data_IF_937633353614
#
_entry.id   IF_937633353614
#
_cell.length_a   1.000
_cell.length_b   1.000
_cell.length_c   1.000
_cell.angle_alpha   90.00
_cell.angle_beta   90.00
_cell.angle_gamma   90.00
#
_symmetry.space_group_name_H-M   'P 1'
#
loop_
_entity.id
_entity.type
_entity.pdbx_description
1 polymer ?
#
# COMPACT_ATOMS: atom_id res chain seq x y z
N UNK A 1 8.76 8.54 -8.64
CA UNK A 1 10.20 7.81 -8.56
C UNK A 1 10.74 8.13 -7.01
N UNK A 2 10.82 8.95 -6.29
CA UNK A 2 11.82 8.67 -5.21
C UNK A 2 11.16 7.82 -3.85
N UNK A 3 9.00 8.51 -4.02
CA UNK A 3 8.66 7.43 -3.09
C UNK A 3 8.73 6.03 -3.57
N UNK A 4 8.71 5.62 -4.68
CA UNK A 4 8.76 4.16 -5.05
C UNK A 4 9.84 3.76 -4.50
N UNK A 5 11.30 4.18 -4.33
CA UNK A 5 12.48 3.88 -4.06
C UNK A 5 12.43 3.73 -2.87
N UNK A 6 11.55 4.98 -2.10
CA UNK A 6 11.96 4.97 -0.63
C UNK A 6 10.61 3.78 0.31
N UNK A 7 9.67 3.67 -0.22
CA UNK A 7 8.32 2.58 -0.31
C UNK A 7 8.70 1.15 -0.52
N UNK A 8 9.21 1.01 -1.23
CA UNK A 8 10.18 -0.68 -2.11
C UNK A 8 10.96 -0.66 -1.33
N UNK A 9 12.11 0.15 -0.60
CA UNK A 9 13.29 -0.26 0.25
C UNK A 9 13.06 -1.04 1.77
N UNK A 10 11.64 0.56 2.42
CA UNK A 10 11.37 -0.02 3.32
C UNK A 10 10.33 -1.12 3.10
N UNK A 11 9.64 -1.34 2.39
CA UNK A 11 9.13 -2.73 1.74
C UNK A 11 9.75 -3.70 2.65
N UNK A 12 11.10 -3.83 1.20
CA UNK A 12 11.95 -5.11 0.80
C UNK A 12 12.28 -5.14 2.62
N UNK A 13 12.70 -4.61 3.77
CA UNK A 13 13.17 -4.63 4.88
C UNK A 13 12.06 -5.29 5.91
N UNK A 14 10.77 -4.48 5.54
CA UNK A 14 10.16 -5.20 6.50
C UNK A 14 8.94 -6.39 6.40
N UNK A 15 9.39 -6.95 4.68
CA UNK A 15 8.40 -7.88 4.52
C UNK A 15 9.63 -9.27 5.20
N UNK A 16 10.48 -9.55 5.53
CA UNK A 16 11.23 -10.28 6.04
C UNK A 16 10.97 -10.01 7.64
N UNK A 17 11.05 -9.15 7.97
CA UNK A 17 10.90 -8.47 10.28
C UNK A 17 9.20 -9.40 10.30
N UNK A 18 7.93 -8.61 8.81
CA UNK A 18 6.39 -9.40 9.06
C UNK A 18 6.62 -10.97 9.24
N UNK A 19 7.62 -11.67 7.97
CA UNK A 19 7.74 -12.84 7.94
C UNK A 19 8.17 -13.58 9.30
N UNK A 20 9.01 -13.28 9.90
CA UNK A 20 9.36 -13.46 11.38
C UNK A 20 8.35 -13.58 12.16
N UNK A 21 7.01 -12.41 12.37
CA UNK A 21 6.40 -12.19 13.14
C UNK A 21 5.29 -13.41 13.05
N UNK A 22 5.14 -13.06 11.94
CA UNK A 22 4.60 -14.38 11.35
C UNK A 22 4.87 -15.78 11.80
N UNK A 23 6.15 -16.14 11.56
CA UNK A 23 5.97 -17.43 12.09
C UNK A 23 6.31 -17.31 13.64
N UNK A 24 6.76 -16.25 14.45
CA UNK A 24 6.81 -16.80 15.40
C UNK A 24 5.88 -15.83 16.60
N UNK A 25 5.59 -14.86 16.37
CA UNK A 25 4.07 -14.16 17.71
C UNK A 25 2.74 -14.59 16.90
N UNK A 26 2.46 -14.20 15.87
CA UNK A 26 1.03 -14.35 15.33
C UNK A 26 0.95 -13.78 13.69
N UNK A 27 0.07 -14.65 13.08
CA UNK A 27 -0.25 -14.92 11.63
C UNK A 27 -0.82 -13.77 11.69
N UNK A 28 -2.00 -13.06 12.49
CA UNK A 28 -2.54 -12.14 12.38
C UNK A 28 -2.84 -10.73 12.23
N UNK A 29 -1.52 -10.46 13.79
CA UNK A 29 -0.68 -9.51 13.83
C UNK A 29 0.15 -9.06 12.65
N UNK A 30 1.08 -10.37 12.35
CA UNK A 30 1.83 -9.46 10.77
C UNK A 30 0.83 -9.55 9.87
N UNK A 31 -0.17 -10.04 9.33
CA UNK A 31 -0.86 -9.59 8.04
C UNK A 31 -1.64 -8.20 8.15
N UNK A 32 -2.30 -7.82 9.30
CA UNK A 32 -2.81 -6.31 10.09
C UNK A 32 -1.66 -5.35 9.53
N UNK A 33 -0.65 -5.73 9.77
CA UNK A 33 0.63 -4.68 9.87
C UNK A 33 1.31 -4.53 8.23
N UNK A 34 0.89 -5.46 7.53
CA UNK A 34 1.39 -5.65 6.29
C UNK A 34 0.03 -4.58 5.26
N UNK A 35 -1.29 -5.01 5.89
CA UNK A 35 -1.90 -3.77 5.52
C UNK A 35 -2.01 -2.68 5.59
N UNK A 36 -1.65 -2.38 7.18
CA UNK A 36 -1.68 -0.89 7.39
C UNK A 36 -0.70 -0.30 6.66
N UNK A 37 0.51 -0.99 6.76
CA UNK A 37 1.88 -0.58 5.23
C UNK A 37 1.36 -0.50 4.43
N UNK A 38 0.78 -1.01 3.39
CA UNK A 38 0.06 -1.02 2.09
C UNK A 38 -0.77 0.03 2.42
N UNK A 39 -1.70 0.31 3.03
CA UNK A 39 -2.94 1.20 2.99
C UNK A 39 -1.94 2.61 2.94
N UNK A 40 -1.10 2.84 3.74
CA UNK A 40 0.00 4.01 3.95
C UNK A 40 0.38 4.20 2.62
N UNK A 41 0.89 3.45 2.21
CA UNK A 41 1.88 3.63 0.71
C UNK A 41 0.82 4.23 -0.12
N UNK A 42 -0.75 3.27 -0.52
CA UNK A 42 -1.41 3.24 -2.06
C UNK A 42 -1.84 4.88 -1.15
N UNK A 43 -2.08 5.54 -0.55
CA UNK A 43 -2.60 6.77 0.38
C UNK A 43 -1.43 7.97 -0.53
N UNK A 44 -0.45 7.46 0.34
CA UNK A 44 0.96 8.41 -0.55
C UNK A 44 0.58 8.24 -2.05
N UNK A 45 0.83 7.40 -2.82
CA UNK A 45 0.54 7.57 -4.14
C UNK A 45 -0.40 7.65 -4.70
N UNK A 46 -1.72 8.10 -4.11
CA UNK A 46 -2.73 8.92 -4.54
C UNK A 46 -2.60 10.51 -4.80
N UNK A 47 -1.35 10.97 -4.10
CA UNK A 47 -1.14 12.21 -4.49
C UNK A 47 -0.67 12.12 -5.75
N UNK A 48 -0.07 11.45 -6.57
CA UNK A 48 0.80 11.60 -7.86
C UNK A 48 -0.04 11.38 -8.93
N UNK A 49 0.11 11.78 -9.85
CA UNK A 49 -0.20 11.70 -11.30
C UNK A 49 -0.86 10.73 -11.76
N UNK A 50 -1.76 10.01 -12.68
CA UNK A 50 -1.98 8.71 -12.85
C UNK A 50 -0.55 8.22 -13.48
N UNK A 51 0.02 8.47 -14.26
CA UNK A 51 1.47 7.72 -14.97
C UNK A 51 2.48 6.92 -13.82
N UNK A 52 2.68 8.14 -12.90
CA UNK A 52 3.51 7.91 -11.79
C UNK A 52 2.83 7.40 -10.82
N UNK A 53 1.45 7.44 -10.23
CA UNK A 53 1.18 6.61 -9.21
C UNK A 53 1.18 4.70 -9.83
N UNK A 54 1.06 4.44 -10.98
CA UNK A 54 0.88 3.11 -11.69
C UNK A 54 2.50 2.72 -11.64
N UNK A 55 3.16 3.71 -11.94
CA UNK A 55 4.54 3.12 -12.23
C UNK A 55 5.40 3.15 -10.99
N UNK A 56 4.83 4.30 -9.78
CA UNK A 56 5.44 3.90 -8.71
C UNK A 56 5.00 2.83 -7.72
N UNK A 57 3.68 2.40 -8.03
CA UNK A 57 2.79 1.43 -6.92
C UNK A 57 3.55 -0.15 -8.11
N UNK A 58 3.81 -0.55 -8.96
CA UNK A 58 4.84 -1.83 -9.63
C UNK A 58 5.71 -1.64 -9.02
N UNK A 59 6.49 -0.28 -9.01
CA UNK A 59 8.06 -0.47 -8.64
C UNK A 59 8.48 -0.85 -7.26
N UNK A 60 7.22 -0.39 -6.80
CA UNK A 60 7.38 -0.90 -4.91
C UNK A 60 6.93 -2.07 -4.74
N UNK A 61 6.12 -2.86 -5.57
CA UNK A 61 5.57 -4.25 -5.03
C UNK A 61 6.90 -4.64 -5.39
N UNK A 62 7.54 -4.71 -7.17
CA UNK A 62 8.40 -5.37 -7.18
C UNK A 62 10.02 -5.25 -6.44
N UNK A 63 10.21 -3.96 -5.96
CA UNK A 63 11.09 -3.87 -5.12
C UNK A 63 11.11 -4.56 -3.92
N UNK A 64 9.74 -4.54 -3.40
CA UNK A 64 9.54 -5.30 -1.47
C UNK A 64 9.63 -6.53 -2.19
N UNK A 65 9.38 -7.58 -3.27
CA UNK A 65 9.79 -8.57 -3.48
C UNK A 65 10.98 -9.01 -3.64
N UNK A 66 11.56 -8.72 -4.48
CA UNK A 66 12.90 -8.97 -5.07
C UNK A 66 13.84 -8.34 -3.85
N UNK A 67 14.09 -7.34 -3.66
CA UNK A 67 14.99 -7.02 -2.78
C UNK A 67 14.34 -7.45 -1.18
N UNK A 68 13.04 -7.67 -1.10
CA UNK A 68 12.90 -8.33 0.22
C UNK A 68 13.49 -9.77 0.19
N UNK A 69 12.99 -10.78 -0.84
CA UNK A 69 14.14 -11.92 -0.86
C UNK A 69 15.20 -11.53 -0.81
N UNK A 70 16.30 -10.70 -0.70
CA UNK A 70 17.51 -11.03 -0.32
C UNK A 70 17.86 -10.37 0.72
N UNK A 71 16.89 -9.76 1.51
CA UNK A 71 17.08 -8.93 2.52
C UNK A 71 17.02 -10.00 3.56
N UNK A 72 16.13 -11.12 3.57
CA UNK A 72 15.36 -12.14 4.11
C UNK A 72 16.88 -12.77 4.42
N UNK A 73 18.00 -12.87 3.68
CA UNK A 73 19.30 -13.98 3.97
C UNK A 73 19.22 -12.99 4.70
N UNK A 74 19.76 -11.52 5.18
CA UNK A 74 20.22 -11.23 6.06
C UNK A 74 19.81 -10.99 7.20
N UNK A 75 18.23 -11.15 7.69
CA UNK A 75 17.56 -10.62 8.66
C UNK A 75 17.31 -11.99 9.28
N UNK A 76 16.70 -13.15 8.39
CA UNK A 76 16.59 -14.05 8.90
C UNK A 76 17.62 -14.79 10.05
N UNK A 77 18.48 -15.28 9.55
CA UNK A 77 19.54 -15.55 10.61
C UNK A 77 20.12 -14.85 12.14
N UNK A 78 19.64 -13.46 11.38
CA UNK A 78 19.68 -12.47 12.96
C UNK A 78 18.63 -12.21 13.67
N UNK A 79 17.76 -12.62 12.96
CA UNK A 79 16.26 -12.59 13.79
C UNK A 79 16.56 -14.17 14.53
N UNK A 80 16.75 -15.51 14.02
CA UNK A 80 17.02 -16.71 14.55
C UNK A 80 17.49 -16.91 15.76
N UNK A 81 19.07 -15.90 15.15
CA UNK A 81 19.91 -15.78 16.43
C UNK A 81 19.26 -15.20 17.70
N UNK A 82 18.97 -14.57 17.50
CA UNK A 82 18.04 -13.66 18.69
C UNK A 82 16.93 -14.22 19.56
N UNK A 83 16.27 -14.85 18.67
CA UNK A 83 15.13 -15.76 18.83
C UNK A 83 15.35 -16.33 19.99
N UNK A 84 16.64 -17.56 19.45
CA UNK A 84 17.28 -18.72 19.83
C UNK A 84 18.14 -18.40 21.63
N UNK A 85 18.71 -17.18 21.32
CA UNK A 85 19.33 -16.74 22.79
C UNK A 85 18.71 -16.20 23.97
N UNK A 86 17.49 -15.68 23.58
CA UNK A 86 15.55 -14.85 24.19
C UNK A 86 14.55 -15.84 24.36
N UNK A 87 14.75 -16.74 23.76
CA UNK A 87 13.31 -17.55 23.37
C UNK A 87 13.29 -18.91 23.06
N UNK A 88 12.20 -19.22 22.04
CA UNK A 88 12.19 -20.58 21.02
C UNK A 88 11.95 -19.96 19.75
N UNK A 89 12.68 -20.47 18.60
CA UNK A 89 12.26 -19.72 17.17
C UNK A 89 11.58 -21.08 16.95
N UNK A 90 10.68 -20.61 15.61
CA UNK A 90 9.47 -21.68 15.09
C UNK A 90 9.80 -21.33 13.30
N UNK A 91 10.32 -22.66 12.98
CA UNK A 91 10.18 -22.36 11.23
C UNK A 91 9.28 -22.55 11.26
N UNK A 92 8.68 -21.99 9.43
CA UNK A 92 7.67 -22.36 8.84
C UNK A 92 7.75 -23.32 7.99
N UNK A 93 6.70 -24.32 7.61
CA UNK A 93 6.71 -25.40 6.94
C UNK A 93 6.86 -24.88 5.31
N UNK A 94 6.72 -25.21 4.17
CA UNK A 94 7.48 -24.59 2.77
C UNK A 94 5.91 -24.27 2.90
N UNK A 95 4.70 -24.59 3.24
CA UNK A 95 3.11 -24.66 2.54
C UNK A 95 2.61 -23.19 3.24
N UNK A 96 3.42 -22.89 4.41
CA UNK A 96 3.09 -22.06 5.42
C UNK A 96 4.02 -20.47 4.80
N UNK A 97 5.12 -20.82 4.74
CA UNK A 97 5.92 -19.70 3.68
C UNK A 97 5.38 -19.47 2.74
N UNK A 98 4.73 -20.30 1.42
CA UNK A 98 4.29 -19.75 0.32
C UNK A 98 2.78 -19.22 0.29
N UNK A 99 2.20 -19.71 1.67
CA UNK A 99 0.79 -19.14 1.85
C UNK A 99 1.24 -17.61 2.01
N UNK A 100 2.11 -17.14 3.10
CA UNK A 100 2.61 -15.82 3.59
C UNK A 100 2.57 -14.87 2.69
N UNK A 101 3.76 -15.32 1.86
CA UNK A 101 3.91 -14.65 0.33
C UNK A 101 2.54 -14.53 -0.45
N UNK A 102 1.79 -15.46 -0.43
CA UNK A 102 0.50 -14.87 -1.64
C UNK A 102 -0.21 -13.99 -0.85
N UNK A 103 -0.13 -14.05 0.46
CA UNK A 103 -1.06 -13.29 1.55
C UNK A 103 -0.36 -11.34 0.83
N UNK A 104 0.99 -11.46 0.74
CA UNK A 104 1.53 -10.45 0.87
C UNK A 104 1.26 -9.78 -0.57
N UNK A 105 1.39 -10.43 -1.37
CA UNK A 105 1.01 -10.38 -3.16
C UNK A 105 -0.34 -9.47 -3.05
N UNK A 106 -1.36 -10.64 -2.79
CA UNK A 106 -2.66 -10.01 -2.81
C UNK A 106 -2.84 -8.93 -1.89
N UNK A 107 -2.06 -8.57 -0.15
CA UNK A 107 -2.18 -7.47 0.25
C UNK A 107 -1.82 -6.12 -0.75
N UNK A 108 -0.86 -6.68 -0.78
CA UNK A 108 0.03 -4.77 -1.54
C UNK A 108 -0.64 -5.30 -3.13
N UNK A 109 -1.91 -5.56 -3.67
CA UNK A 109 -2.53 -5.66 -4.93
C UNK A 109 -3.31 -4.20 -4.48
N UNK A 110 -3.64 -4.37 -3.17
CA UNK A 110 -4.85 -3.53 -2.79
C UNK A 110 -4.02 -2.22 -3.02
N UNK A 111 -2.93 -1.95 -2.72
CA UNK A 111 -2.53 -0.40 -3.14
C UNK A 111 -2.96 -0.28 -4.33
N UNK A 112 -3.13 -0.64 -5.39
CA UNK A 112 -3.89 -0.64 -6.53
C UNK A 112 -5.52 0.29 -6.23
N UNK A 113 -6.16 -0.99 -5.53
CA UNK A 113 -7.73 -0.32 -5.16
C UNK A 113 -7.14 0.90 -4.15
N UNK A 114 -6.65 1.07 -3.15
CA UNK A 114 -6.67 2.43 -2.57
C UNK A 114 -6.10 3.46 -3.30
N UNK A 115 -5.54 3.39 -4.47
CA UNK A 115 -5.09 4.45 -5.36
C UNK A 115 -6.32 4.99 -6.41
N UNK A 116 -7.02 3.57 -6.87
CA UNK A 116 -8.32 4.11 -7.18
C UNK A 116 -9.20 4.69 -7.24
N UNK A 117 -9.94 4.13 -5.68
CA UNK A 117 -10.48 4.78 -5.09
C UNK A 117 -10.84 6.29 -4.95
N UNK A 118 -9.30 6.57 -4.43
CA UNK A 118 -9.22 7.92 -4.42
C UNK A 118 -9.21 8.99 -5.28
N UNK A 119 -8.66 8.15 -6.67
CA UNK A 119 -8.46 8.32 -7.56
C UNK A 119 -9.91 9.25 -8.40
N UNK A 120 -10.97 8.12 -8.54
CA UNK A 120 -12.28 8.46 -8.69
C UNK A 120 -12.94 9.22 -7.91
N UNK A 121 -12.32 9.13 -6.35
CA UNK A 121 -13.36 9.70 -5.57
C UNK A 121 -12.96 11.56 -5.85
N UNK A 122 -11.89 11.78 -6.09
CA UNK A 122 -11.63 13.34 -6.36
C UNK A 122 -12.14 13.58 -7.93
N UNK A 123 -11.93 12.81 -8.82
CA UNK A 123 -13.08 13.46 -9.80
C UNK A 123 -14.52 13.27 -10.04
N UNK A 124 -15.12 12.50 -8.95
CA UNK A 124 -16.38 12.25 -8.53
C UNK A 124 -17.27 13.92 -7.70
N UNK A 125 -15.77 14.07 -6.90
CA UNK A 125 -16.27 15.61 -6.18
C UNK A 125 -15.78 16.74 -7.34
N UNK A 126 -14.41 16.59 -7.71
CA UNK A 126 -14.88 17.87 -9.09
C UNK A 126 -15.64 18.25 -10.23
N UNK A 127 -16.43 17.15 -10.43
CA UNK A 127 -17.74 16.81 -11.30
C UNK A 127 -19.03 17.15 -10.50
N UNK A 128 -19.24 17.05 -9.42
CA UNK A 128 -19.99 17.43 -8.44
C UNK A 128 -20.01 18.83 -7.98
N UNK A 129 -18.87 19.59 -7.84
CA UNK A 129 -18.61 20.52 -7.77
C UNK A 129 -19.07 21.49 -8.50
N UNK A 130 -17.96 21.42 -10.09
CA UNK A 130 -18.26 21.77 -11.15
C UNK A 130 -19.88 22.06 -11.79
N UNK A 131 -20.84 20.71 -11.64
CA UNK A 131 -22.05 20.54 -11.93
C UNK A 131 -22.36 21.64 -10.66
N UNK A 132 -22.19 22.14 -9.12
CA UNK A 132 -23.24 22.93 -8.65
C UNK A 132 -22.89 24.25 -9.11
N UNK A 133 -21.48 24.62 -9.34
CA UNK A 133 -21.15 26.10 -10.06
C UNK A 133 -21.73 25.80 -11.31
N UNK A 134 -22.20 25.45 -11.98
CA UNK A 134 -23.19 25.34 -12.90
C UNK A 134 -24.47 25.70 -13.02
N UNK A 135 -24.88 25.32 -11.76
CA UNK A 135 -26.30 25.06 -11.12
C UNK A 135 -26.75 26.35 -10.83
N UNK A 136 -26.13 26.48 -10.17
CA UNK A 136 -25.67 28.41 -9.25
C UNK A 136 -25.99 29.34 -10.49
N UNK A 137 -24.54 29.88 -11.09
CA UNK A 137 -24.77 30.41 -12.59
C UNK A 137 -26.03 29.98 -13.41
N UNK A 138 -26.42 29.10 -13.75
CA UNK A 138 -27.91 28.72 -14.12
C UNK A 138 -29.13 30.13 -13.75
N UNK A 139 -29.48 29.24 -12.35
CA UNK A 139 -29.82 30.06 -11.36
C UNK A 139 -29.79 32.11 -11.21
N UNK A 140 -28.12 32.16 -11.37
CA UNK A 140 -28.52 33.71 -11.16
C UNK A 140 -28.93 34.07 -12.82
N UNK A 141 -28.22 33.79 -13.63
CA UNK A 141 -28.78 34.61 -14.99
C UNK A 141 -30.37 34.39 -15.17
N UNK A 142 -31.10 32.92 -14.26
CA UNK A 142 -32.61 33.11 -14.55
C UNK A 142 -33.09 34.16 -13.87
N UNK A 143 -32.73 34.95 -12.47
CA UNK A 143 -33.05 36.09 -11.64
C UNK A 143 -32.53 36.90 -12.54
N UNK A 144 -31.50 37.45 -13.45
CA UNK A 144 -31.30 38.67 -14.02
C UNK A 144 -31.61 38.92 -15.48
N UNK A 145 -32.40 37.65 -15.96
CA UNK A 145 -33.49 38.09 -17.12
C UNK A 145 -34.63 38.65 -17.40
N UNK A 146 -34.95 38.70 -15.97
CA UNK A 146 -36.28 39.35 -15.22
C UNK A 146 -36.33 41.19 -14.79
N UNK A 147 -35.30 41.81 -15.33
CA UNK A 147 -35.56 42.74 -15.08
C UNK A 147 -35.44 44.14 -16.64
N UNK A 148 -36.06 43.58 -17.49
CA UNK A 148 -35.94 43.97 -18.75
C UNK A 148 -37.67 44.02 -18.97
#
# INVERSE_FOLDING_TARGET
MKLAIGFGLTGAVLMPVLYEIYANISAGIALVLVLIWVLFAGVKFSSLTFKEAVIGITCTIAYSGILGFVCYFLIHPAVMKLLVKNSVYFQLGIRSQLLFVAYCFFIFLGMYLVWLIRFCGRKTLEKFRSNSEKAGEYIDNAFNDEDN
#
